data_IF_613886634158
#
_entry.id   IF_613886634158
#
_cell.length_a   1.000
_cell.length_b   1.000
_cell.length_c   1.000
_cell.angle_alpha   90.00
_cell.angle_beta   90.00
_cell.angle_gamma   90.00
#
_symmetry.space_group_name_H-M   'P 1'
#
loop_
_entity.id
_entity.type
_entity.pdbx_description
1 polymer ?
#
# COMPACT_ATOMS: atom_id res chain seq x y z
N UNK A 1 -6.08 -12.08 53.55
CA UNK A 1 -8.01 -11.66 53.44
C UNK A 1 -8.35 -11.31 52.81
N UNK A 2 -9.16 -12.55 52.07
CA UNK A 2 -10.10 -13.30 51.90
C UNK A 2 -11.62 -13.05 52.62
N UNK A 3 -12.16 -12.88 51.56
CA UNK A 3 -13.81 -12.98 51.55
C UNK A 3 -14.26 -12.66 50.00
N UNK A 4 -15.28 -13.43 49.48
CA UNK A 4 -15.91 -14.74 49.65
C UNK A 4 -16.57 -15.27 48.52
N UNK A 5 -16.30 -16.16 47.97
CA UNK A 5 -17.33 -16.92 47.06
C UNK A 5 -18.37 -17.83 47.83
N UNK A 6 -19.74 -17.36 48.03
CA UNK A 6 -20.42 -17.76 48.36
C UNK A 6 -20.87 -18.79 47.35
N UNK A 7 -20.95 -19.97 47.88
CA UNK A 7 -21.00 -21.38 47.65
C UNK A 7 -22.63 -21.97 47.65
N UNK A 8 -23.00 -21.75 46.57
CA UNK A 8 -24.62 -22.45 46.26
C UNK A 8 -24.77 -23.38 46.71
N UNK A 9 -25.79 -24.33 47.31
CA UNK A 9 -26.18 -25.33 47.72
C UNK A 9 -27.16 -25.81 47.62
N UNK A 10 -28.05 -26.87 47.18
CA UNK A 10 -29.09 -27.15 46.71
C UNK A 10 -30.45 -27.17 48.23
N UNK A 11 -31.45 -27.18 47.91
CA UNK A 11 -32.41 -27.65 49.00
C UNK A 11 -32.63 -29.04 49.86
N UNK A 12 -31.32 -29.90 49.38
CA UNK A 12 -31.35 -31.08 50.45
C UNK A 12 -29.98 -31.22 51.00
N UNK A 13 -29.44 -29.87 51.02
CA UNK A 13 -27.63 -30.04 51.46
C UNK A 13 -26.64 -30.04 51.22
N UNK A 14 -27.05 -30.78 49.64
CA UNK A 14 -25.87 -30.86 48.78
C UNK A 14 -25.10 -30.16 48.18
N UNK A 15 -23.58 -30.42 48.20
CA UNK A 15 -22.85 -29.56 47.26
C UNK A 15 -23.35 -29.32 45.89
N UNK A 16 -23.51 -27.98 45.32
CA UNK A 16 -23.87 -28.09 43.81
C UNK A 16 -22.59 -28.17 43.19
N UNK A 17 -22.36 -29.27 42.24
CA UNK A 17 -20.72 -29.79 41.65
C UNK A 17 -21.09 -29.25 40.34
N UNK A 18 -21.05 -27.61 40.24
CA UNK A 18 -21.69 -27.15 38.53
C UNK A 18 -19.94 -28.04 37.77
N UNK A 19 -20.16 -29.02 36.92
CA UNK A 19 -19.34 -29.34 36.35
C UNK A 19 -19.65 -28.59 34.72
N UNK A 20 -18.44 -27.54 34.88
CA UNK A 20 -17.94 -26.58 33.32
C UNK A 20 -18.27 -27.74 32.46
N UNK A 21 -19.04 -28.04 31.33
CA UNK A 21 -18.88 -29.02 30.43
C UNK A 21 -17.55 -28.62 29.74
N UNK A 22 -16.77 -29.64 29.47
CA UNK A 22 -15.79 -29.61 28.48
C UNK A 22 -15.99 -28.71 27.41
N UNK A 23 -15.07 -27.77 27.35
CA UNK A 23 -15.64 -26.36 25.74
C UNK A 23 -15.82 -27.47 24.48
N UNK A 24 -16.48 -28.08 23.33
CA UNK A 24 -16.00 -28.60 23.20
C UNK A 24 -14.83 -27.83 22.27
N UNK A 25 -14.08 -29.24 21.45
CA UNK A 25 -12.71 -28.45 20.87
C UNK A 25 -13.30 -28.23 19.28
N UNK A 26 -13.77 -26.65 19.82
CA UNK A 26 -13.49 -25.59 18.20
C UNK A 26 -12.41 -25.73 17.96
N UNK A 27 -11.92 -26.93 17.33
CA UNK A 27 -11.08 -26.61 16.53
C UNK A 27 -10.92 -25.19 15.80
N UNK A 28 -10.04 -24.11 16.08
CA UNK A 28 -9.63 -22.90 15.76
C UNK A 28 -9.77 -23.36 14.06
N UNK A 29 -10.64 -22.07 13.81
CA UNK A 29 -10.85 -22.06 11.80
C UNK A 29 -9.11 -21.98 11.86
N UNK A 30 -8.86 -23.15 10.84
CA UNK A 30 -6.98 -22.53 10.17
C UNK A 30 -7.43 -21.60 9.24
N UNK A 31 -7.62 -20.45 10.04
CA UNK A 31 -7.24 -19.54 8.88
C UNK A 31 -6.12 -19.42 8.66
N UNK A 32 -5.50 -19.97 7.74
CA UNK A 32 -4.13 -19.69 6.69
C UNK A 32 -3.69 -18.26 7.00
N UNK A 33 -2.62 -17.70 7.34
CA UNK A 33 -1.87 -16.38 7.64
C UNK A 33 -1.53 -15.87 6.03
N UNK A 34 -1.81 -16.62 5.21
CA UNK A 34 -0.88 -16.96 4.12
C UNK A 34 -1.97 -17.22 2.88
N UNK A 35 -2.99 -17.35 3.13
CA UNK A 35 -4.46 -17.21 1.73
C UNK A 35 -4.27 -15.51 1.40
N UNK A 36 -3.35 -15.43 0.07
CA UNK A 36 -3.27 -14.02 -0.59
C UNK A 36 -5.31 -13.36 -0.67
N UNK A 37 -4.98 -12.76 -0.04
CA UNK A 37 -6.17 -11.67 0.00
C UNK A 37 -6.61 -11.43 -1.56
N UNK A 38 -7.89 -12.51 -2.21
CA UNK A 38 -8.15 -13.30 -3.49
C UNK A 38 -8.61 -11.33 -3.59
N UNK A 39 -8.47 -10.93 -5.08
CA UNK A 39 -9.06 -9.96 -6.21
C UNK A 39 -10.52 -8.96 -5.33
N UNK A 40 -11.16 -9.83 -4.74
CA UNK A 40 -12.21 -9.52 -4.58
C UNK A 40 -13.18 -8.46 -3.41
N UNK A 41 -11.98 -7.88 -2.70
CA UNK A 41 -12.35 -7.26 -1.45
C UNK A 41 -11.72 -5.40 -1.95
N UNK A 42 -11.77 -5.17 -3.38
CA UNK A 42 -11.51 -4.39 -3.86
C UNK A 42 -12.84 -3.44 -4.41
N UNK A 43 -13.16 -2.39 -3.92
CA UNK A 43 -14.56 -1.79 -4.43
C UNK A 43 -14.61 -1.85 -6.15
N UNK A 44 -15.57 -2.04 -6.41
CA UNK A 44 -15.30 -1.90 -8.21
C UNK A 44 -15.65 -0.35 -8.42
N UNK A 45 -14.62 0.05 -8.53
CA UNK A 45 -14.77 1.61 -9.49
C UNK A 45 -16.07 2.20 -9.98
N UNK A 46 -16.76 3.44 -9.91
CA UNK A 46 -17.67 3.81 -10.87
C UNK A 46 -17.11 3.83 -12.30
N UNK A 47 -17.81 4.02 -12.98
CA UNK A 47 -17.83 3.91 -14.55
C UNK A 47 -17.80 4.97 -15.11
N UNK A 48 -16.79 5.63 -15.08
CA UNK A 48 -16.45 6.96 -15.95
C UNK A 48 -16.10 6.99 -17.55
N UNK A 49 -16.61 6.27 -18.56
CA UNK A 49 -16.72 6.36 -19.96
C UNK A 49 -17.03 8.28 -20.42
N UNK A 50 -15.74 8.53 -20.33
CA UNK A 50 -15.57 9.63 -21.84
C UNK A 50 -14.45 10.58 -21.83
N UNK A 51 -13.28 10.77 -21.76
CA UNK A 51 -12.74 12.18 -22.26
C UNK A 51 -11.62 11.88 -23.65
N UNK A 52 -11.49 12.78 -24.26
CA UNK A 52 -10.90 12.79 -25.42
C UNK A 52 -9.39 13.18 -25.71
N UNK A 53 -8.59 12.63 -26.27
CA UNK A 53 -7.12 12.83 -26.94
C UNK A 53 -6.91 14.27 -27.21
N UNK A 54 -6.32 15.15 -26.74
CA UNK A 54 -5.18 16.11 -27.40
C UNK A 54 -3.90 16.06 -26.02
N UNK A 55 -3.10 15.94 -26.83
CA UNK A 55 -1.97 15.50 -25.35
C UNK A 55 -2.53 14.87 -23.79
N UNK A 56 -2.95 13.36 -24.24
CA UNK A 56 -3.62 12.71 -23.71
C UNK A 56 -2.66 12.15 -22.16
N UNK A 57 -1.29 12.08 -22.95
CA UNK A 57 0.03 11.21 -22.26
C UNK A 57 0.36 12.79 -21.17
N UNK A 58 0.67 13.79 -21.21
CA UNK A 58 1.20 15.10 -20.51
C UNK A 58 -0.32 15.39 -19.96
N UNK A 59 -1.19 15.62 -20.25
CA UNK A 59 -2.59 15.91 -19.25
C UNK A 59 -2.69 14.71 -18.18
N UNK A 60 -2.66 13.44 -18.19
CA UNK A 60 -2.67 12.08 -17.83
C UNK A 60 -1.38 11.91 -17.10
N UNK A 61 -0.16 12.28 -17.03
CA UNK A 61 0.63 12.79 -16.53
C UNK A 61 0.51 13.79 -15.01
N UNK A 62 -0.21 14.87 -15.62
CA UNK A 62 -0.12 16.03 -14.60
C UNK A 62 -1.13 15.95 -13.63
N UNK A 63 -2.47 15.14 -13.91
CA UNK A 63 -3.60 14.36 -13.43
C UNK A 63 -3.28 13.62 -11.88
N UNK A 64 -1.97 12.44 -12.72
CA UNK A 64 -1.34 11.91 -11.33
C UNK A 64 -0.20 12.45 -10.53
N UNK A 65 0.16 13.37 -10.76
CA UNK A 65 0.73 14.29 -10.60
C UNK A 65 0.00 15.07 -9.08
N UNK A 66 -1.04 15.32 -9.71
CA UNK A 66 -2.25 16.58 -8.82
C UNK A 66 -2.88 15.28 -7.76
N UNK A 67 -2.87 14.14 -7.95
CA UNK A 67 -3.68 12.78 -7.42
C UNK A 67 -2.44 12.24 -6.54
N UNK A 68 -1.12 12.25 -6.96
CA UNK A 68 -0.27 12.16 -5.71
C UNK A 68 0.31 13.47 -4.93
N UNK A 69 0.06 14.57 -5.07
CA UNK A 69 -0.15 15.73 -4.49
C UNK A 69 -1.33 15.46 -3.15
N UNK A 70 -2.20 15.22 -3.74
CA UNK A 70 -3.44 15.37 -2.63
C UNK A 70 -3.33 14.31 -1.86
N UNK A 71 -2.77 12.92 -2.15
CA UNK A 71 -1.96 11.91 -1.11
C UNK A 71 -1.41 12.31 -0.07
N UNK A 72 -0.07 13.38 -0.46
CA UNK A 72 1.06 14.07 0.08
C UNK A 72 0.26 14.99 1.16
N UNK A 73 -0.43 15.54 0.58
CA UNK A 73 -1.40 16.58 1.45
C UNK A 73 -2.24 16.09 2.81
N UNK A 74 -3.10 14.96 2.14
CA UNK A 74 -3.68 14.64 2.89
C UNK A 74 -3.33 13.86 4.38
N UNK A 75 -1.77 13.06 4.03
CA UNK A 75 -1.24 12.21 4.48
C UNK A 75 -0.46 13.64 5.53
N UNK A 76 0.01 14.36 5.18
CA UNK A 76 0.78 15.73 5.91
C UNK A 76 -0.48 16.44 7.17
N UNK A 77 -2.19 16.12 6.36
CA UNK A 77 -3.02 17.08 7.69
C UNK A 77 -3.75 15.36 8.14
N UNK A 78 -3.34 14.41 8.17
CA UNK A 78 -3.93 13.42 8.95
C UNK A 78 -5.71 12.87 8.36
N UNK A 79 -5.66 13.67 7.30
CA UNK A 79 -7.26 13.28 6.58
C UNK A 79 -7.00 11.99 5.23
N UNK A 80 -8.26 11.47 5.64
CA UNK A 80 -8.24 10.96 3.90
C UNK A 80 -8.21 11.80 2.96
N UNK A 81 -7.72 11.16 1.33
CA UNK A 81 -7.81 12.02 -0.09
C UNK A 81 -8.58 12.01 -0.80
N UNK A 82 -9.32 12.80 -1.40
CA UNK A 82 -9.66 12.55 -2.61
C UNK A 82 -10.08 11.52 -3.02
N UNK A 83 -10.30 10.27 -3.28
CA UNK A 83 -10.41 9.09 -3.85
C UNK A 83 -11.13 9.34 -4.71
N UNK A 84 -12.07 10.63 -5.65
CA UNK A 84 -12.91 10.19 -6.33
C UNK A 84 -11.48 10.76 -7.46
N UNK A 85 -10.52 11.65 -7.21
CA UNK A 85 -9.63 12.59 -7.60
C UNK A 85 -8.92 11.50 -7.99
N UNK A 86 -8.26 10.67 -7.18
CA UNK A 86 -7.07 9.76 -7.70
C UNK A 86 -7.42 8.44 -8.27
N UNK A 87 -8.33 8.09 -8.55
CA UNK A 87 -9.80 6.75 -8.95
C UNK A 87 -9.48 7.49 -10.40
N UNK A 88 -9.45 8.84 -10.62
CA UNK A 88 -9.53 9.58 -12.02
C UNK A 88 -8.73 10.05 -12.88
N UNK A 89 -7.19 9.73 -11.83
CA UNK A 89 -6.43 10.05 -12.87
C UNK A 89 -5.09 8.79 -13.20
N UNK A 90 -5.84 7.49 -12.64
CA UNK A 90 -4.83 6.00 -12.64
C UNK A 90 -5.99 5.70 -13.86
N UNK A 91 -7.58 5.86 -13.56
CA UNK A 91 -8.00 5.87 -14.70
C UNK A 91 -7.14 6.41 -16.50
N UNK A 92 -7.31 7.63 -16.41
CA UNK A 92 -6.58 8.77 -17.04
C UNK A 92 -5.30 8.20 -17.58
N UNK A 93 -4.74 7.62 -16.59
CA UNK A 93 -3.15 7.16 -16.85
C UNK A 93 -2.97 5.77 -17.55
N UNK A 94 -3.90 4.40 -17.02
CA UNK A 94 -4.10 3.27 -17.25
C UNK A 94 -4.47 3.68 -18.95
N UNK A 95 -5.66 4.28 -19.28
CA UNK A 95 -6.14 4.51 -20.92
C UNK A 95 -4.77 4.90 -21.28
N UNK A 96 -3.96 5.30 -21.05
CA UNK A 96 -2.79 6.10 -22.04
C UNK A 96 -1.38 4.85 -22.35
N UNK A 97 -1.78 3.86 -21.24
CA UNK A 97 -0.53 2.82 -21.55
C UNK A 97 -0.96 1.86 -22.77
N UNK A 98 -2.46 1.87 -22.96
CA UNK A 98 -2.78 1.14 -24.33
C UNK A 98 -2.47 1.78 -25.77
N UNK A 99 -1.94 2.97 -25.39
CA UNK A 99 -2.18 3.34 -26.86
C UNK A 99 -1.04 3.46 -27.67
N UNK A 100 0.09 4.06 -26.28
CA UNK A 100 1.46 4.14 -26.99
C UNK A 100 2.26 3.91 -26.01
N UNK A 101 3.82 4.50 -25.92
CA UNK A 101 4.98 4.78 -25.05
C UNK A 101 5.01 6.02 -24.36
N UNK A 102 3.96 6.95 -24.94
CA UNK A 102 3.90 8.56 -24.72
C UNK A 102 3.95 8.63 -22.95
N UNK A 103 3.44 8.10 -22.47
CA UNK A 103 2.96 8.20 -20.76
C UNK A 103 4.43 8.13 -19.93
N UNK A 104 5.00 6.93 -20.49
CA UNK A 104 6.71 6.06 -20.01
C UNK A 104 7.31 7.72 -20.60
N UNK A 105 7.42 7.92 -22.14
CA UNK A 105 8.09 9.25 -22.54
C UNK A 105 7.88 10.60 -21.30
N UNK A 106 6.87 10.62 -20.93
CA UNK A 106 6.72 12.09 -19.92
C UNK A 106 7.46 11.66 -18.97
N UNK A 107 7.54 10.20 -18.15
CA UNK A 107 8.36 10.27 -16.93
C UNK A 107 9.77 10.30 -17.12
N UNK A 108 10.40 10.20 -18.11
CA UNK A 108 11.40 10.46 -18.74
C UNK A 108 11.65 12.12 -19.02
N UNK A 109 11.30 12.38 -19.85
CA UNK A 109 11.18 13.91 -19.83
C UNK A 109 11.14 14.84 -19.10
N UNK A 110 10.30 14.79 -18.12
CA UNK A 110 9.99 15.21 -17.08
C UNK A 110 11.10 15.42 -15.54
N UNK A 111 11.85 14.03 -15.26
CA UNK A 111 13.06 13.15 -14.79
C UNK A 111 13.91 14.80 -14.48
N UNK A 112 14.78 15.44 -15.75
CA UNK A 112 15.41 16.87 -14.74
C UNK A 112 14.50 17.52 -13.83
N UNK A 113 13.54 17.64 -13.53
CA UNK A 113 12.64 19.03 -12.68
C UNK A 113 12.33 18.35 -11.64
N UNK A 114 12.86 17.19 -11.40
CA UNK A 114 11.84 16.06 -9.86
C UNK A 114 12.67 15.82 -8.56
N UNK A 115 12.36 16.93 -8.26
CA UNK A 115 12.92 16.80 -6.42
C UNK A 115 12.08 16.22 -5.88
N UNK A 116 10.47 16.25 -6.01
CA UNK A 116 9.44 15.59 -5.24
C UNK A 116 9.04 14.46 -4.88
N UNK A 117 8.73 14.10 -3.89
CA UNK A 117 8.38 12.40 -3.26
C UNK A 117 7.00 12.03 -4.08
N UNK A 118 6.38 13.03 -4.35
CA UNK A 118 5.21 12.82 -5.23
C UNK A 118 5.42 12.32 -6.72
N UNK A 119 6.25 13.32 -7.28
CA UNK A 119 6.59 12.91 -8.43
C UNK A 119 7.64 11.63 -9.14
N UNK A 120 8.34 11.47 -8.21
CA UNK A 120 8.82 10.15 -8.07
C UNK A 120 7.73 9.17 -8.13
N UNK A 121 6.71 8.94 -7.27
CA UNK A 121 5.76 8.07 -6.60
C UNK A 121 5.11 8.12 -7.90
N UNK A 122 5.01 9.61 -8.74
CA UNK A 122 4.03 9.26 -10.14
C UNK A 122 4.49 8.26 -11.19
N UNK A 123 5.79 8.51 -11.33
CA UNK A 123 7.12 7.60 -12.43
C UNK A 123 7.02 6.43 -12.01
N UNK A 124 7.20 6.44 -10.80
CA UNK A 124 6.91 4.55 -10.22
C UNK A 124 5.69 3.74 -10.78
N UNK A 125 4.32 4.65 -10.09
CA UNK A 125 3.05 4.11 -10.84
C UNK A 125 2.97 3.93 -11.94
N UNK A 126 3.12 4.74 -13.13
CA UNK A 126 3.11 4.42 -14.21
C UNK A 126 3.90 3.64 -14.95
N UNK A 127 5.37 3.47 -14.25
CA UNK A 127 6.19 2.35 -15.09
C UNK A 127 5.51 0.79 -14.81
N UNK A 128 5.23 0.81 -13.09
CA UNK A 128 4.60 -0.47 -12.34
C UNK A 128 3.42 -0.59 -13.09
N UNK A 129 2.38 0.22 -13.73
CA UNK A 129 0.92 -0.29 -13.95
C UNK A 129 1.12 -0.87 -15.45
N UNK A 130 2.66 -0.03 -16.40
CA UNK A 130 3.05 -0.78 -17.55
C UNK A 130 3.49 -2.13 -17.77
N UNK A 131 4.34 -2.42 -16.79
CA UNK A 131 4.94 -3.85 -16.46
C UNK A 131 3.47 -4.57 -15.81
N UNK A 132 2.82 -4.17 -15.44
CA UNK A 132 1.29 -4.53 -15.12
C UNK A 132 0.86 -5.01 -16.25
N UNK A 133 0.52 -4.44 -17.27
CA UNK A 133 -0.03 -4.57 -18.30
C UNK A 133 0.65 -5.98 -19.31
N UNK A 134 2.02 -5.62 -19.23
CA UNK A 134 2.91 -6.45 -19.95
C UNK A 134 2.47 -7.93 -19.01
N UNK A 135 2.16 -8.23 -17.91
CA UNK A 135 1.26 -9.21 -17.65
C UNK A 135 0.39 -9.58 -17.51
N UNK A 136 -0.32 -8.93 -18.29
CA UNK A 136 -1.92 -8.92 -18.47
C UNK A 136 -2.76 -8.57 -17.18
N UNK A 137 -2.51 -7.81 -16.52
CA UNK A 137 -3.55 -7.49 -14.66
C UNK A 137 -4.38 -6.70 -16.02
N UNK A 138 -5.80 -6.94 -15.69
CA UNK A 138 -7.02 -6.53 -15.36
C UNK A 138 -6.77 -4.88 -15.30
N UNK A 139 -7.91 -4.24 -15.87
CA UNK A 139 -8.24 -2.93 -15.10
C UNK A 139 -7.81 -2.20 -13.68
N UNK A 140 -8.77 -3.49 -12.93
CA UNK A 140 -9.03 -3.06 -11.93
C UNK A 140 -7.66 -3.44 -11.25
N UNK A 141 -6.78 -4.53 -11.64
CA UNK A 141 -5.11 -5.02 -10.83
C UNK A 141 -4.42 -3.62 -11.68
N UNK A 142 -4.29 -2.61 -12.51
CA UNK A 142 -3.55 -1.98 -13.04
C UNK A 142 -4.07 -0.62 -12.42
N UNK A 143 -5.28 -0.08 -11.67
CA UNK A 143 -5.41 0.93 -10.93
C UNK A 143 -4.97 0.26 -9.55
N UNK A 144 -5.32 -0.57 -8.99
CA UNK A 144 -4.61 -1.05 -7.68
C UNK A 144 -2.76 -0.97 -7.50
N UNK A 145 -2.72 -1.76 -8.28
CA UNK A 145 -1.38 -1.32 -8.67
C UNK A 145 -0.66 0.51 -8.70
N UNK A 146 -1.09 1.36 -9.92
CA UNK A 146 -0.83 2.16 -9.68
C UNK A 146 -1.31 3.18 -8.55
N UNK A 147 -2.32 2.81 -7.56
CA UNK A 147 -3.02 3.41 -6.64
C UNK A 147 -1.79 2.90 -5.32
N UNK A 148 -1.18 2.05 -5.13
CA UNK A 148 -0.02 0.97 -4.43
C UNK A 148 1.18 1.94 -4.41
N UNK A 149 2.10 2.23 -6.04
CA UNK A 149 2.86 2.61 -6.51
C UNK A 149 2.95 4.32 -6.10
N UNK A 150 1.47 4.74 -6.41
CA UNK A 150 1.44 5.94 -5.75
C UNK A 150 1.51 7.08 -4.72
N UNK A 151 1.25 5.70 -3.25
CA UNK A 151 1.15 5.70 -2.27
C UNK A 151 2.58 5.04 -1.33
N UNK A 152 3.50 4.41 -2.00
CA UNK A 152 4.35 3.75 -1.76
C UNK A 152 5.32 4.24 -0.49
N UNK A 153 5.86 5.90 -0.88
CA UNK A 153 6.50 6.49 -0.19
C UNK A 153 6.10 7.67 0.81
N UNK A 154 4.60 7.39 0.89
CA UNK A 154 3.88 8.54 1.90
C UNK A 154 4.49 8.45 3.22
N UNK A 155 5.53 7.46 3.81
CA UNK A 155 6.08 7.26 4.95
C UNK A 155 7.48 7.97 4.68
N UNK A 156 7.82 8.67 3.86
CA UNK A 156 9.10 9.36 3.63
C UNK A 156 8.82 10.97 4.37
N UNK A 157 8.00 11.19 4.86
CA UNK A 157 7.20 12.96 5.51
C UNK A 157 7.20 12.35 7.07
N UNK A 158 7.54 11.34 7.44
CA UNK A 158 7.86 10.75 8.76
C UNK A 158 9.40 10.87 9.03
N UNK A 159 9.92 10.76 8.19
CA UNK A 159 11.22 10.67 8.11
C UNK A 159 12.43 11.97 8.71
N UNK A 160 12.92 12.49 9.85
CA UNK A 160 13.74 13.33 9.99
C UNK A 160 14.45 14.07 8.72
N UNK A 161 14.43 15.48 8.84
CA UNK A 161 15.06 16.10 7.85
C UNK A 161 16.43 15.73 7.90
N UNK A 162 16.95 15.81 9.01
CA UNK A 162 18.91 15.54 9.12
C UNK A 162 18.71 14.19 8.85
N UNK A 163 17.94 13.03 8.02
CA UNK A 163 18.24 12.05 7.39
C UNK A 163 17.90 12.22 5.98
N UNK A 164 17.36 12.76 5.55
CA UNK A 164 17.04 13.28 4.51
C UNK A 164 17.84 13.98 3.92
N UNK A 165 18.39 15.05 4.60
CA UNK A 165 19.47 15.99 3.62
C UNK A 165 20.83 15.43 3.85
N UNK A 166 21.04 14.09 4.69
CA UNK A 166 22.61 13.74 4.62
C UNK A 166 23.21 12.98 3.66
N UNK A 167 24.12 13.52 3.10
CA UNK A 167 25.46 13.74 1.53
C UNK A 167 25.97 11.51 2.37
N UNK A 168 26.02 11.37 3.58
CA UNK A 168 25.97 10.13 3.83
C UNK A 168 25.75 9.97 5.24
N UNK A 169 24.18 8.18 5.18
CA UNK A 169 23.70 8.02 6.08
C UNK A 169 24.38 7.24 7.14
N UNK A 170 24.75 7.55 8.18
CA UNK A 170 25.40 6.56 9.01
C UNK A 170 24.17 5.48 9.29
N UNK A 171 24.96 4.35 9.97
CA UNK A 171 24.16 3.20 10.48
C UNK A 171 22.42 3.17 11.15
N UNK A 172 22.59 4.30 11.97
CA UNK A 172 21.74 4.64 12.95
C UNK A 172 20.29 5.64 11.81
N UNK A 173 21.10 6.53 11.26
CA UNK A 173 19.97 7.17 9.86
C UNK A 173 19.53 6.33 8.88
N UNK A 174 20.40 5.45 8.75
CA UNK A 174 20.02 3.88 7.73
C UNK A 174 18.63 3.51 8.18
N UNK A 175 18.72 2.85 9.62
CA UNK A 175 17.52 2.31 10.31
C UNK A 175 16.29 3.46 10.39
N UNK A 176 16.81 4.31 10.95
CA UNK A 176 15.64 5.24 10.55
C UNK A 176 14.86 5.69 9.24
N UNK A 177 15.96 5.45 8.13
CA UNK A 177 15.35 5.60 6.97
C UNK A 177 14.30 4.17 6.05
N UNK A 178 15.18 3.15 7.17
CA UNK A 178 14.45 1.81 6.33
C UNK A 178 13.32 1.94 7.50
N UNK A 179 12.85 2.45 8.15
CA UNK A 179 11.00 2.54 8.71
C UNK A 179 10.28 3.38 8.06
N UNK A 180 10.19 3.51 6.93
CA UNK A 180 9.75 4.39 6.24
C UNK A 180 8.27 3.64 5.37
N UNK A 181 9.00 2.59 5.25
CA UNK A 181 7.35 1.19 4.97
C UNK A 181 6.55 1.35 6.17
N UNK A 182 7.02 1.01 6.99
CA UNK A 182 6.07 1.12 8.08
C UNK A 182 5.60 2.59 8.16
N UNK A 183 6.17 3.70 8.47
CA UNK A 183 5.12 5.27 8.34
C UNK A 183 4.42 5.11 7.28
N UNK A 184 4.74 4.51 6.16
CA UNK A 184 3.52 4.03 4.84
C UNK A 184 2.33 3.58 5.26
N UNK A 185 2.58 2.93 5.80
CA UNK A 185 1.58 1.18 6.00
C UNK A 185 0.56 2.35 6.98
N UNK A 186 1.37 3.20 8.37
CA UNK A 186 0.64 3.73 9.45
C UNK A 186 -0.63 4.46 8.68
N UNK A 187 -0.03 5.48 8.12
CA UNK A 187 -0.59 6.75 7.34
C UNK A 187 -1.71 6.03 6.65
N UNK A 188 -1.51 5.25 5.75
CA UNK A 188 -2.67 4.33 4.85
C UNK A 188 -4.23 3.82 5.43
N UNK A 189 -3.30 3.41 6.65
CA UNK A 189 -4.91 2.77 7.47
C UNK A 189 -5.40 4.13 8.24
N UNK A 190 -4.87 5.30 8.62
CA UNK A 190 -5.37 6.36 8.78
C UNK A 190 -6.08 6.97 8.11
N UNK A 191 -5.99 6.70 6.55
CA UNK A 191 -6.76 7.57 5.68
C UNK A 191 -8.56 6.62 5.66
N UNK A 192 -8.46 5.53 6.50
CA UNK A 192 -9.37 4.41 6.70
C UNK A 192 -9.84 3.13 6.08
N UNK A 193 -10.53 2.46 6.34
CA UNK A 193 -10.65 0.60 6.00
C UNK A 193 -10.33 0.36 4.39
N UNK A 194 -11.11 1.47 3.55
CA UNK A 194 -10.35 1.48 2.17
C UNK A 194 -8.95 1.15 1.84
N UNK A 195 -7.81 1.76 2.53
CA UNK A 195 -6.21 1.88 1.99
C UNK A 195 -5.20 0.54 3.00
N UNK A 196 -6.28 -0.39 3.89
CA UNK A 196 -5.79 -1.15 4.86
C UNK A 196 -4.48 -2.20 4.17
N UNK A 197 -5.19 -2.56 2.82
CA UNK A 197 -4.73 -3.19 1.94
C UNK A 197 -3.63 -2.68 1.09
N UNK A 198 -3.38 -1.22 1.10
CA UNK A 198 -3.02 -0.69 0.49
C UNK A 198 -1.53 -0.93 0.98
N UNK A 199 -1.66 -0.21 2.30
CA UNK A 199 -0.93 -0.18 3.39
C UNK A 199 0.15 -1.54 3.74
N UNK A 200 -0.63 -2.95 3.35
CA UNK A 200 -0.21 -4.44 3.47
C UNK A 200 1.04 -4.29 2.77
N UNK A 201 0.48 -3.83 1.12
CA UNK A 201 0.84 -4.44 0.18
C UNK A 201 2.45 -2.94 0.08
N UNK A 202 2.12 -1.97 0.47
CA UNK A 202 3.62 -0.65 0.05
C UNK A 202 4.82 -1.39 1.56
N UNK A 203 4.05 -1.79 2.71
CA UNK A 203 5.38 -1.79 3.54
C UNK A 203 6.04 -3.10 3.01
N UNK A 204 6.16 -3.78 2.06
CA UNK A 204 6.90 -4.86 1.34
C UNK A 204 7.79 -4.25 0.36
N UNK A 205 7.22 -3.02 0.03
CA UNK A 205 7.95 -2.32 -1.49
C UNK A 205 9.30 -2.71 -1.47
N UNK A 206 10.14 -2.45 -0.68
CA UNK A 206 11.57 -3.16 -0.28
C UNK A 206 11.81 -4.12 0.26
N UNK A 207 11.15 -5.36 -0.02
CA UNK A 207 11.27 -6.65 0.29
C UNK A 207 12.03 -7.11 -0.96
N UNK A 208 12.99 -8.39 -0.84
CA UNK A 208 13.94 -8.76 -2.49
C UNK A 208 13.55 -10.16 -2.08
N UNK A 209 13.43 -10.78 -3.16
CA UNK A 209 13.20 -12.41 -2.92
C UNK A 209 13.84 -13.40 -2.58
N UNK A 210 15.36 -12.98 -2.12
CA UNK A 210 16.46 -13.77 -1.86
C UNK A 210 16.50 -13.49 0.13
N UNK A 211 15.24 -12.45 0.38
CA UNK A 211 15.06 -11.83 1.88
C UNK A 211 16.05 -10.97 2.69
N UNK A 212 16.75 -10.17 1.65
CA UNK A 212 18.12 -9.38 2.02
C UNK A 212 17.41 -7.98 2.20
N UNK A 213 15.84 -7.52 1.42
CA UNK A 213 15.41 -7.02 1.94
C UNK A 213 14.58 -6.46 3.45
N UNK A 214 13.80 -5.58 3.53
CA UNK A 214 13.49 -4.56 4.53
C UNK A 214 12.06 -4.44 4.15
N UNK A 215 11.20 -4.03 5.40
CA UNK A 215 11.26 -4.38 6.84
C UNK A 215 11.09 -5.82 7.48
N UNK A 216 10.51 -6.83 7.07
CA UNK A 216 9.84 -7.61 7.23
C UNK A 216 11.01 -9.03 6.90
N UNK A 217 11.65 -9.23 5.92
CA UNK A 217 12.46 -9.86 5.56
C UNK A 217 11.90 -11.15 4.56
N UNK A 218 10.84 -10.75 4.18
CA UNK A 218 10.12 -11.65 3.13
C UNK A 218 10.93 -12.40 1.85
N UNK A 219 10.27 -13.83 1.64
CA UNK A 219 11.18 -14.71 0.72
C UNK A 219 10.17 -14.23 -0.65
N UNK A 220 10.56 -15.02 -1.75
CA UNK A 220 10.00 -15.39 -2.87
C UNK A 220 8.15 -14.98 -3.47
N UNK A 221 7.31 -16.01 -2.75
CA UNK A 221 6.20 -15.80 -2.89
C UNK A 221 5.76 -15.20 -1.71
N UNK A 222 6.44 -15.01 -0.48
CA UNK A 222 5.43 -14.13 0.91
C UNK A 222 5.47 -13.17 0.31
N UNK A 223 6.19 -12.02 -0.44
CA UNK A 223 6.02 -11.30 -0.86
C UNK A 223 5.00 -10.58 -2.17
N UNK A 224 4.33 -9.42 -1.62
CA UNK A 224 2.79 -9.34 -2.51
C UNK A 224 3.18 -8.95 -3.97
N UNK A 225 2.87 -9.76 -4.91
CA UNK A 225 3.11 -9.15 -7.11
C UNK A 225 3.15 -7.95 -6.68
N UNK A 226 2.41 -7.26 -6.26
CA UNK A 226 2.12 -5.60 -6.48
C UNK A 226 4.02 -5.15 -5.90
N UNK A 227 3.96 -5.23 -4.66
CA UNK A 227 5.15 -4.85 -3.54
C UNK A 227 6.27 -4.97 -5.25
N UNK A 228 6.56 -6.32 -5.33
CA UNK A 228 8.01 -6.77 -6.41
C UNK A 228 7.93 -6.00 -7.34
N UNK A 229 6.71 -5.78 -8.32
CA UNK A 229 6.60 -5.19 -9.32
C UNK A 229 7.04 -3.62 -9.06
N UNK A 230 6.46 -2.72 -8.28
CA UNK A 230 6.30 -1.74 -7.80
C UNK A 230 8.82 -1.45 -7.22
N UNK A 231 8.77 -2.57 -6.28
CA UNK A 231 10.09 -2.50 -5.74
C UNK A 231 11.08 -2.52 -6.93
N UNK A 232 10.54 -3.20 -7.92
CA UNK A 232 12.01 -3.24 -9.26
C UNK A 232 11.88 -1.56 -9.49
N UNK A 233 10.82 -1.28 -10.03
CA UNK A 233 10.22 -0.12 -10.83
C UNK A 233 11.16 0.64 -9.49
N UNK A 234 11.20 1.31 -8.61
CA UNK A 234 11.51 2.07 -7.60
C UNK A 234 13.15 1.70 -8.22
N UNK A 235 13.50 -0.04 -7.47
CA UNK A 235 15.08 0.70 -7.26
C UNK A 235 15.19 1.15 -8.75
N UNK A 236 14.79 0.98 -10.18
CA UNK A 236 15.18 1.24 -11.20
C UNK A 236 14.95 3.18 -10.65
N UNK A 237 13.84 3.99 -10.67
CA UNK A 237 13.93 5.47 -10.53
C UNK A 237 14.92 5.75 -9.62
N UNK A 238 15.29 5.44 -8.73
CA UNK A 238 16.55 5.61 -7.64
C UNK A 238 17.86 5.47 -8.36
N UNK A 239 17.76 4.75 -9.61
CA UNK A 239 19.13 5.07 -10.05
C UNK A 239 19.68 5.63 -11.27
#
# INVERSE_FOLDING_TARGET
MSQMLRSSRDLRGNRLRITVPDKPSLARPKVDPDEPMMVADIPAAPDISQSTAVDGAAMAYDALVDAADELFKAATKGRAPNGSLVVAALRGGSDQLGESDALLTETIRRRPACDSLSRRSVNVAIMAMRLGREVEFDERRLLALGLCGLSHDLGMLEVPAEVLDSQRLTASQMQQLRQHPHYSERILRGFGKAFEWVGRVVVQVHERRDGSGYPQALRGDGIHEFARIIGLVDTYEAM
#
